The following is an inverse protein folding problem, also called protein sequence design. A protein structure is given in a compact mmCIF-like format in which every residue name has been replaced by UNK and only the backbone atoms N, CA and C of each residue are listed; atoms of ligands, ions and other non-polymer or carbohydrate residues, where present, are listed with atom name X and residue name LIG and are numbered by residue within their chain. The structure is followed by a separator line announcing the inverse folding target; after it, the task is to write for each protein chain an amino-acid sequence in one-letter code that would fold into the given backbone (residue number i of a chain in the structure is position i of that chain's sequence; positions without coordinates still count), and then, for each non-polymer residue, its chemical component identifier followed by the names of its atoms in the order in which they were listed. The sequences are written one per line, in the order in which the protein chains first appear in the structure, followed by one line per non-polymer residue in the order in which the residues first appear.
data_IF_675386520090
#
_entry.id   IF_675386520090
#
_cell.length_a   1.000
_cell.length_b   1.000
_cell.length_c   1.000
_cell.angle_alpha   90.00
_cell.angle_beta   90.00
_cell.angle_gamma   90.00
#
_symmetry.space_group_name_H-M   'P 1'
#
loop_
_entity.id
_entity.type
_entity.pdbx_description
1 polymer ?
#
# COMPACT_ATOMS: atom_id res chain seq x y z
N UNK A 1 27.62 10.68 -9.90
CA UNK A 1 26.09 11.04 -9.61
C UNK A 1 26.19 12.00 -8.07
N UNK A 2 25.22 13.04 -8.51
CA UNK A 2 25.51 14.02 -6.91
C UNK A 2 24.23 13.33 -5.90
N UNK A 3 24.62 13.14 -4.79
CA UNK A 3 23.68 12.89 -3.62
C UNK A 3 22.37 13.57 -3.59
N UNK A 4 21.80 12.75 -3.28
CA UNK A 4 19.99 13.48 -3.26
C UNK A 4 20.44 14.29 -2.02
N UNK A 5 18.93 14.91 -2.69
CA UNK A 5 18.41 16.00 -1.01
C UNK A 5 17.82 15.54 -0.03
N UNK A 6 17.61 15.86 1.06
CA UNK A 6 17.14 15.35 1.99
C UNK A 6 15.41 14.60 2.13
N UNK A 7 14.56 15.83 1.19
CA UNK A 7 13.29 15.63 0.20
C UNK A 7 13.45 14.75 -0.32
N UNK A 8 14.16 14.69 -1.63
CA UNK A 8 14.00 13.34 -2.63
C UNK A 8 14.92 11.82 -1.68
N UNK A 9 15.77 11.78 -0.48
CA UNK A 9 15.44 10.99 0.71
C UNK A 9 13.77 10.31 1.11
N UNK A 10 13.51 11.42 1.52
CA UNK A 10 12.40 11.31 2.64
C UNK A 10 11.28 10.44 1.52
N UNK A 11 10.96 10.94 0.10
CA UNK A 11 10.18 10.66 -0.54
C UNK A 11 10.74 9.04 -1.04
N UNK A 12 11.68 8.91 -1.23
CA UNK A 12 12.24 7.19 -1.51
C UNK A 12 12.38 6.44 0.10
N UNK A 13 12.31 6.95 0.66
CA UNK A 13 12.18 6.24 2.59
C UNK A 13 11.01 5.84 2.53
N UNK A 14 9.73 6.58 2.31
CA UNK A 14 8.37 6.55 2.42
C UNK A 14 7.73 5.38 1.37
N UNK A 15 8.53 5.61 -0.11
CA UNK A 15 8.20 4.89 -0.96
C UNK A 15 8.53 3.06 -0.70
N UNK A 16 9.40 2.86 0.19
CA UNK A 16 10.06 1.62 0.29
C UNK A 16 9.45 1.24 1.58
N UNK A 17 9.08 2.09 2.50
CA UNK A 17 8.10 1.73 3.64
C UNK A 17 6.65 1.05 3.21
N UNK A 18 6.04 2.00 2.08
CA UNK A 18 4.95 1.39 1.22
C UNK A 18 4.75 0.68 0.60
N UNK A 19 5.82 0.17 -0.35
CA UNK A 19 5.82 -0.78 -1.04
C UNK A 19 6.65 -1.92 -0.77
N UNK A 20 7.43 -1.43 0.11
CA UNK A 20 8.21 -2.88 0.60
C UNK A 20 7.81 -3.69 2.43
N UNK A 21 7.70 -2.87 3.33
CA UNK A 21 7.00 -3.45 4.39
C UNK A 21 5.79 -3.52 4.46
N UNK A 22 5.08 -2.35 4.32
CA UNK A 22 3.73 -2.13 4.47
C UNK A 22 2.91 -3.32 4.02
N UNK A 23 2.68 -3.69 2.69
CA UNK A 23 2.67 -5.31 2.04
C UNK A 23 2.77 -6.31 3.02
N UNK A 24 3.66 -6.13 3.10
CA UNK A 24 4.10 -8.11 4.09
C UNK A 24 3.48 -8.04 5.52
N UNK A 25 3.23 -6.34 6.01
CA UNK A 25 2.58 -6.52 7.46
C UNK A 25 1.13 -6.56 7.07
N UNK A 26 0.41 -6.02 6.40
CA UNK A 26 -0.80 -6.66 5.82
C UNK A 26 -1.08 -7.86 5.85
N UNK A 27 -0.43 -8.09 4.70
CA UNK A 27 -0.22 -9.94 4.93
C UNK A 27 -0.18 -11.08 5.52
N UNK A 28 1.02 -10.17 6.74
CA UNK A 28 0.88 -11.11 8.17
C UNK A 28 -0.52 -11.71 9.05
N UNK A 29 -0.81 -9.96 8.71
CA UNK A 29 -2.61 -9.72 9.76
C UNK A 29 -3.64 -10.44 8.61
N UNK A 30 -3.38 -10.59 7.39
CA UNK A 30 -4.26 -11.22 7.04
C UNK A 30 -4.14 -12.82 6.82
N UNK A 31 -3.19 -13.15 7.13
CA UNK A 31 -3.12 -15.05 6.78
C UNK A 31 -3.22 -15.22 8.73
N UNK A 32 -3.00 -14.06 9.87
CA UNK A 32 -3.58 -14.52 10.93
C UNK A 32 -4.69 -14.32 11.22
N UNK A 33 -5.36 -14.11 10.76
CA UNK A 33 -6.84 -13.27 11.46
C UNK A 33 -7.91 -14.33 10.20
N UNK A 34 -7.08 -14.50 9.13
CA UNK A 34 -8.46 -15.06 7.76
C UNK A 34 -7.57 -16.13 7.39
N UNK A 35 -6.96 -16.83 8.02
CA UNK A 35 -6.19 -18.41 7.75
C UNK A 35 -7.16 -18.83 6.49
N UNK A 36 -6.20 -19.50 5.59
CA UNK A 36 -6.75 -20.19 4.27
C UNK A 36 -7.71 -21.41 4.72
N UNK A 37 -8.09 -21.83 5.54
CA UNK A 37 -8.97 -23.15 6.13
C UNK A 37 -10.40 -22.34 6.09
N UNK A 38 -10.17 -20.87 6.92
CA UNK A 38 -11.23 -20.26 7.51
C UNK A 38 -12.27 -19.71 6.16
N UNK A 39 -11.92 -19.29 5.03
CA UNK A 39 -12.47 -18.72 4.04
C UNK A 39 -13.05 -19.74 3.25
N UNK A 40 -14.80 -19.60 2.39
CA UNK A 40 -14.93 -20.50 1.32
C UNK A 40 -13.75 -20.41 -0.14
N UNK A 41 -14.05 -21.78 0.11
CA UNK A 41 -12.84 -22.25 -1.09
C UNK A 41 -13.40 -21.16 -2.74
N UNK A 42 -14.78 -20.40 -3.28
CA UNK A 42 -15.01 -19.66 -3.60
C UNK A 42 -14.43 -18.10 -3.43
N UNK A 43 -14.28 -17.78 -2.08
CA UNK A 43 -13.97 -16.56 -1.75
C UNK A 43 -12.26 -16.53 -1.94
N UNK A 44 -11.70 -17.50 -1.89
CA UNK A 44 -10.09 -18.05 -2.39
C UNK A 44 -10.23 -18.07 -3.91
N UNK A 45 -10.91 -18.64 -4.85
CA UNK A 45 -10.31 -18.44 -5.77
C UNK A 45 -10.51 -17.35 -6.59
N UNK A 46 -11.28 -16.60 -6.19
CA UNK A 46 -11.93 -15.06 -6.55
C UNK A 46 -10.21 -14.53 -6.04
N UNK A 47 -9.57 -14.76 -4.76
CA UNK A 47 -8.33 -14.07 -4.90
C UNK A 47 -7.26 -14.97 -5.33
N UNK A 48 -7.34 -15.79 -5.90
CA UNK A 48 -5.80 -16.20 -6.77
C UNK A 48 -5.97 -16.10 -8.09
N UNK A 49 -5.34 -15.90 -9.25
CA UNK A 49 -5.35 -16.68 -10.56
C UNK A 49 -5.13 -18.08 -10.65
N UNK A 50 -6.04 -18.56 -11.41
CA UNK A 50 -6.41 -19.68 -11.52
C UNK A 50 -5.54 -21.02 -11.96
N UNK A 51 -4.39 -20.40 -11.94
CA UNK A 51 -3.35 -21.63 -12.43
C UNK A 51 -1.95 -21.77 -11.56
N UNK A 52 -2.35 -21.58 -10.14
CA UNK A 52 -1.40 -21.74 -9.09
C UNK A 52 -1.62 -22.14 -7.97
N UNK A 53 -0.45 -22.58 -7.07
CA UNK A 53 -0.52 -23.11 -5.56
C UNK A 53 -1.29 -21.77 -4.69
N UNK A 54 -1.41 -21.88 -3.34
CA UNK A 54 -1.94 -20.06 -3.34
C UNK A 54 -0.74 -19.83 -2.46
N UNK A 55 -0.04 -18.35 -2.81
CA UNK A 55 0.83 -18.01 -2.12
C UNK A 55 0.89 -16.45 -2.52
N UNK A 56 0.28 -15.99 -1.02
CA UNK A 56 -0.09 -14.34 -0.70
C UNK A 56 0.59 -13.46 -1.31
N UNK A 57 2.04 -14.13 -1.68
CA UNK A 57 3.56 -13.44 -1.81
C UNK A 57 2.82 -12.49 -3.07
N UNK A 58 1.84 -12.90 -3.76
CA UNK A 58 1.81 -12.50 -5.12
C UNK A 58 0.82 -11.63 -5.22
N UNK A 59 0.05 -11.17 -4.29
CA UNK A 59 -0.87 -9.82 -3.92
C UNK A 59 -0.26 -8.66 -4.52
N UNK A 60 -1.00 -7.90 -4.84
CA UNK A 60 -0.70 -6.37 -5.33
C UNK A 60 -1.68 -5.95 -3.77
N UNK A 61 -0.81 -4.00 -2.98
CA UNK A 61 -1.12 -3.69 -2.24
C UNK A 61 -2.81 -3.46 -1.95
N UNK A 62 -2.66 -3.03 -3.41
CA UNK A 62 -4.47 -2.44 -3.59
C UNK A 62 -5.22 -3.55 -3.87
N UNK A 63 -4.69 -4.69 -4.12
CA UNK A 63 -5.61 -5.59 -4.15
C UNK A 63 -5.79 -6.30 -2.95
N UNK A 64 -4.72 -6.41 -1.65
CA UNK A 64 -5.11 -7.01 -0.61
C UNK A 64 -6.07 -5.53 0.00
N UNK A 65 -5.78 -4.31 -0.19
CA UNK A 65 -6.58 -3.53 0.71
C UNK A 65 -8.81 -3.89 -0.03
N UNK A 66 -8.85 -3.96 -1.40
CA UNK A 66 -9.75 -4.36 -2.35
C UNK A 66 -10.29 -5.57 -1.03
N UNK A 67 -9.38 -6.70 -1.11
CA UNK A 67 -10.10 -8.11 -0.55
C UNK A 67 -10.57 -7.77 0.92
N UNK A 68 -9.65 -7.45 1.74
CA UNK A 68 -10.27 -6.85 2.93
C UNK A 68 -11.64 -5.71 2.98
N UNK A 69 -11.56 -5.03 2.40
CA UNK A 69 -12.53 -4.54 2.12
C UNK A 69 -14.02 -5.05 1.76
N UNK A 70 -13.69 -6.10 0.87
CA UNK A 70 -14.75 -6.67 0.32
C UNK A 70 -15.23 -8.02 0.47
N UNK A 71 -14.47 -8.93 1.43
CA UNK A 71 -14.09 -9.89 1.85
C UNK A 71 -14.01 -10.27 3.52
N UNK A 72 -13.97 -9.59 3.98
CA UNK A 72 -13.69 -9.73 5.53
C UNK A 72 -14.98 -8.62 6.44
N UNK A 73 -15.07 -9.37 7.37
CA UNK A 73 -15.78 -8.76 8.57
C UNK A 73 -15.21 -7.48 9.30
N UNK A 74 -14.14 -6.95 8.66
CA UNK A 74 -13.64 -5.79 9.41
C UNK A 74 -14.57 -4.35 9.41
N UNK A 75 -14.54 -3.95 10.73
CA UNK A 75 -15.00 -2.73 11.22
C UNK A 75 -14.46 -1.80 9.79
N UNK A 76 -15.26 -0.80 9.30
CA UNK A 76 -14.29 0.51 8.53
C UNK A 76 -14.08 1.28 10.11
N UNK A 77 -13.29 2.73 9.78
CA UNK A 77 -12.80 3.57 10.85
C UNK A 77 -14.24 4.56 10.83
N UNK A 78 -14.06 5.78 11.71
CA UNK A 78 -15.11 6.56 11.59
C UNK A 78 -15.49 7.46 10.31
N UNK A 79 -14.23 7.69 9.87
CA UNK A 79 -14.53 8.33 7.92
C UNK A 79 -14.30 7.58 7.11
N UNK A 80 -14.62 6.15 7.06
CA UNK A 80 -14.57 5.42 6.22
C UNK A 80 -12.96 5.39 5.69
N UNK A 81 -13.27 3.95 4.52
CA UNK A 81 -11.55 3.39 4.30
C UNK A 81 -11.14 4.52 3.16
N UNK A 82 -11.59 5.75 2.93
CA UNK A 82 -11.23 6.34 1.50
C UNK A 82 -10.47 7.76 2.22
N UNK A 83 -10.56 7.28 3.79
CA UNK A 83 -10.25 8.85 4.02
C UNK A 83 -9.27 8.61 5.44
N UNK A 84 -8.60 9.99 5.74
CA UNK A 84 -7.36 9.23 6.75
C UNK A 84 -8.36 8.94 8.14
N UNK A 85 -8.22 7.88 8.84
CA UNK A 85 -8.49 8.33 10.14
C UNK A 85 -8.19 9.25 11.25
N UNK A 86 -9.19 9.49 12.45
CA UNK A 86 -9.01 9.99 13.43
C UNK A 86 -7.56 9.57 13.93
N UNK A 87 -7.12 10.68 14.71
CA UNK A 87 -6.10 10.69 15.29
C UNK A 87 -6.09 9.42 17.35
N UNK A 88 -5.76 8.34 17.23
CA UNK A 88 -6.24 7.53 18.23
C UNK A 88 -6.68 6.32 17.63
N UNK A 89 -7.09 6.16 16.45
CA UNK A 89 -8.19 5.39 15.74
C UNK A 89 -6.95 4.25 15.48
N UNK A 90 -7.05 3.02 15.75
CA UNK A 90 -6.01 2.01 16.15
C UNK A 90 -6.80 0.28 15.82
N UNK A 91 -7.96 0.52 15.19
CA UNK A 91 -8.21 -0.73 14.89
C UNK A 91 -7.51 -1.30 13.30
N UNK A 92 -8.05 -2.89 13.02
CA UNK A 92 -7.66 -2.72 12.34
C UNK A 92 -7.76 -2.41 10.61
N UNK A 93 -9.22 -1.82 10.92
CA UNK A 93 -9.66 -1.01 9.62
C UNK A 93 -9.35 0.29 9.65
N UNK A 94 -8.82 1.30 10.92
CA UNK A 94 -8.16 1.90 10.53
C UNK A 94 -6.52 2.32 10.05
N UNK A 95 -5.84 0.83 10.56
CA UNK A 95 -4.41 0.63 10.38
C UNK A 95 -4.74 0.81 8.62
N UNK A 96 -5.48 -0.13 8.16
CA UNK A 96 -5.41 -0.54 7.02
C UNK A 96 -5.96 0.85 5.70
N UNK A 97 -7.01 1.78 6.60
CA UNK A 97 -7.23 2.88 5.43
C UNK A 97 -6.29 4.06 5.57
N UNK A 98 -5.19 3.92 7.10
CA UNK A 98 -4.01 4.81 7.26
C UNK A 98 -2.93 4.17 5.78
N UNK A 99 -2.85 3.31 6.01
CA UNK A 99 -1.67 2.94 4.82
C UNK A 99 -2.11 3.24 3.35
N UNK A 100 -3.75 2.43 2.80
CA UNK A 100 -4.14 2.96 1.64
C UNK A 100 -4.07 4.34 1.47
N UNK A 101 -4.59 5.57 2.64
CA UNK A 101 -4.47 7.10 2.19
C UNK A 101 -2.98 7.55 1.91
N UNK A 102 -1.96 6.93 2.83
CA UNK A 102 -0.52 7.12 2.60
C UNK A 102 0.14 6.94 1.10
N UNK A 103 -0.74 5.81 1.18
CA UNK A 103 -0.21 4.99 -0.36
C UNK A 103 -1.03 5.55 -1.58
N UNK A 104 -1.67 5.92 -1.85
CA UNK A 104 -2.73 6.81 -2.35
C UNK A 104 -2.58 8.29 -2.48
N UNK A 105 -1.81 9.03 -1.46
CA UNK A 105 -0.99 10.21 -1.45
C UNK A 105 0.14 10.27 -2.40
N UNK A 106 1.31 9.26 -2.22
CA UNK A 106 2.33 9.44 -2.48
C UNK A 106 2.24 8.48 -4.27
N UNK A 107 0.80 7.55 -4.05
CA UNK A 107 0.82 7.37 -5.57
C UNK A 107 0.30 8.79 -6.70
N UNK A 108 -0.50 9.30 -5.95
CA UNK A 108 -0.84 11.02 -6.76
C UNK A 108 0.04 11.89 -6.53
N UNK A 109 1.26 11.40 -5.75
CA UNK A 109 2.30 13.14 -5.83
C UNK A 109 3.36 13.28 -6.65
N UNK A 110 3.05 14.42 -7.50
CA UNK A 110 3.74 15.04 -8.68
C UNK A 110 5.39 15.52 -8.55
N UNK A 111 6.02 15.17 -7.32
CA UNK A 111 7.06 15.45 -6.95
C UNK A 111 7.72 14.30 -6.94
N UNK A 112 9.11 14.04 -6.37
CA UNK A 112 10.15 12.88 -5.72
C UNK A 112 10.85 13.65 -4.54
N UNK A 113 9.88 14.90 -3.98
CA UNK A 113 10.21 15.20 -2.88
C UNK A 113 9.28 15.27 -1.56
N UNK A 114 9.62 15.17 -0.64
CA UNK A 114 8.55 14.70 0.71
C UNK A 114 9.46 16.45 1.72
N UNK A 115 8.49 17.32 2.00
CA UNK A 115 9.21 18.24 3.38
C UNK A 115 9.04 16.86 4.53
N UNK A 116 10.52 17.71 5.65
CA UNK A 116 10.47 16.63 6.55
C UNK A 116 9.40 16.56 7.72
N UNK A 117 8.68 17.71 7.65
CA UNK A 117 7.67 17.64 8.67
C UNK A 117 6.28 16.50 7.92
N UNK A 118 5.79 16.27 7.12
CA UNK A 118 5.07 15.53 6.72
C UNK A 118 5.79 14.06 6.56
N UNK A 119 6.84 13.50 6.25
CA UNK A 119 7.78 13.01 6.45
C UNK A 119 7.48 12.15 7.81
N UNK A 120 8.17 13.06 8.79
CA UNK A 120 7.98 12.52 10.47
C UNK A 120 6.60 11.92 10.55
N UNK A 121 4.83 12.88 10.52
CA UNK A 121 3.91 12.37 10.88
C UNK A 121 3.60 11.10 9.71
N UNK A 122 3.71 11.25 8.66
CA UNK A 122 3.45 9.94 7.53
C UNK A 122 4.42 8.56 8.33
N UNK A 123 5.27 8.77 8.70
CA UNK A 123 6.44 7.52 9.09
C UNK A 123 5.37 7.10 10.44
N UNK A 124 5.76 7.90 11.31
CA UNK A 124 5.40 7.52 12.92
C UNK A 124 3.78 7.08 12.28
N UNK A 125 3.18 7.20 11.81
CA UNK A 125 1.57 6.98 11.15
C UNK A 125 1.75 5.43 11.03
N UNK A 126 2.49 5.04 9.61
CA UNK A 126 2.50 4.04 9.38
C UNK A 126 3.43 3.00 10.04
N UNK A 127 4.45 3.41 10.75
CA UNK A 127 4.93 2.45 11.39
C UNK A 127 4.46 1.84 12.36
N UNK A 128 4.01 2.76 13.37
CA UNK A 128 2.79 1.97 13.61
C UNK A 128 1.96 1.20 13.77
N UNK A 129 1.17 1.57 12.21
CA UNK A 129 0.10 0.36 11.91
C UNK A 129 0.89 -0.86 11.33
N UNK A 130 1.91 -1.08 10.29
CA UNK A 130 2.88 -2.01 10.58
C UNK A 130 3.30 -2.63 11.68
N UNK A 131 3.28 -2.28 13.35
CA UNK A 131 3.92 -2.99 14.67
C UNK A 131 2.85 -3.70 14.69
N UNK A 132 1.07 -3.02 14.65
CA UNK A 132 0.06 -3.68 14.98
C UNK A 132 -0.53 -4.90 14.17
N UNK A 133 -0.70 -4.45 13.13
CA UNK A 133 -0.61 -5.71 11.88
C UNK A 133 0.71 -6.68 11.74
N UNK A 134 1.54 -6.18 11.93
CA UNK A 134 2.90 -7.37 11.36
C UNK A 134 3.62 -7.90 12.36
N UNK A 135 3.85 -6.50 13.78
CA UNK A 135 4.43 -7.32 14.81
C UNK A 135 5.56 -6.17 15.01
N UNK A 136 6.15 -6.42 16.36
CA UNK A 136 7.35 -5.87 16.52
C UNK A 136 8.55 -5.57 15.75
N UNK A 137 8.91 -6.89 15.20
CA UNK A 137 10.06 -7.28 14.06
C UNK A 137 10.32 -6.42 13.06
N UNK A 138 8.71 -6.29 12.42
CA UNK A 138 8.55 -5.22 10.83
C UNK A 138 8.27 -3.78 11.22
N UNK A 139 8.34 -3.94 12.37
CA UNK A 139 8.25 -2.30 13.22
C UNK A 139 10.06 -1.68 13.49
N UNK A 140 10.77 -2.50 13.64
CA UNK A 140 12.32 -3.02 13.54
C UNK A 140 12.67 -2.41 12.24
N UNK A 141 12.29 -2.82 11.48
CA UNK A 141 12.79 -3.00 10.02
C UNK A 141 12.47 -1.55 9.56
N UNK A 142 11.07 -1.05 9.89
CA UNK A 142 10.71 0.43 9.52
C UNK A 142 11.76 1.09 10.12
N UNK A 143 12.64 0.91 11.54
CA UNK A 143 13.11 1.92 11.83
C UNK A 143 14.93 1.78 11.30
N UNK A 144 14.91 0.41 11.01
CA UNK A 144 15.98 0.37 10.58
C UNK A 144 16.06 1.41 9.13
N UNK A 145 15.22 0.91 8.27
CA UNK A 145 14.74 1.59 7.24
C UNK A 145 14.90 2.99 6.91
N UNK A 146 14.33 3.60 8.11
CA UNK A 146 14.17 5.18 8.29
C UNK A 146 15.67 6.01 8.19
N UNK A 147 16.96 4.99 8.90
CA UNK A 147 18.29 5.61 8.98
C UNK A 147 19.26 5.16 7.99
N UNK A 148 18.74 3.81 7.38
CA UNK A 148 19.47 3.42 6.38
C UNK A 148 20.53 4.27 5.54
N UNK A 149 21.56 4.43 5.56
CA UNK A 149 22.16 5.21 4.20
C UNK A 149 21.78 4.88 3.00
N UNK A 150 21.75 5.96 2.23
CA UNK A 150 21.42 5.90 0.89
C UNK A 150 22.43 6.06 0.21
N UNK A 151 22.94 5.28 -0.15
CA UNK A 151 24.11 4.98 -1.71
C UNK A 151 23.69 5.38 -2.72
N UNK A 152 24.39 5.05 -3.59
CA UNK A 152 24.15 5.11 -5.80
C UNK A 152 23.12 4.02 -5.94
N UNK A 153 23.24 2.51 -5.07
CA UNK A 153 21.92 1.78 -5.20
C UNK A 153 20.57 2.29 -4.99
N UNK A 154 20.02 3.48 -4.48
CA UNK A 154 19.23 4.51 -4.25
C UNK A 154 18.66 5.46 -5.25
N UNK A 155 19.59 5.89 -6.17
CA UNK A 155 19.39 5.97 -7.46
C UNK A 155 18.81 5.26 -8.19
N UNK A 156 19.36 4.20 -8.41
CA UNK A 156 18.72 3.29 -9.20
C UNK A 156 16.70 2.92 -8.72
N UNK A 157 16.98 2.44 -7.09
CA UNK A 157 15.91 2.11 -6.29
C UNK A 157 14.64 3.39 -6.55
N UNK A 158 15.28 4.61 -6.71
CA UNK A 158 14.33 5.91 -6.95
C UNK A 158 14.11 5.32 -8.53
N UNK A 159 14.82 5.45 -9.37
CA UNK A 159 14.74 5.61 -11.08
C UNK A 159 13.18 4.10 -10.96
N UNK A 160 13.26 2.99 -10.45
CA UNK A 160 12.62 1.95 -10.29
C UNK A 160 11.17 1.78 -10.09
N UNK A 161 11.55 2.56 -8.39
CA UNK A 161 10.10 3.40 -7.90
C UNK A 161 9.48 4.20 -9.17
N UNK A 162 9.85 5.18 -9.68
CA UNK A 162 9.26 6.15 -10.60
C UNK A 162 8.49 5.33 -11.82
N UNK A 163 9.63 5.07 -12.08
CA UNK A 163 9.35 3.38 -13.45
C UNK A 163 7.90 3.11 -13.28
N UNK A 164 7.83 2.35 -11.74
CA UNK A 164 6.48 1.72 -11.48
C UNK A 164 5.49 2.56 -11.27
N UNK A 165 5.45 3.68 -10.48
CA UNK A 165 4.35 4.62 -10.71
C UNK A 165 4.15 4.65 -11.62
N UNK A 166 4.99 5.45 -13.04
CA UNK A 166 4.11 5.81 -13.94
C UNK A 166 3.46 4.66 -14.94
N UNK A 167 4.11 3.48 -15.00
CA UNK A 167 3.29 2.38 -15.33
C UNK A 167 1.90 1.94 -14.83
N UNK A 168 1.71 2.34 -13.59
CA UNK A 168 0.60 2.25 -12.99
C UNK A 168 -0.27 3.31 -12.94
N UNK A 169 0.46 4.07 -13.00
CA UNK A 169 -0.33 5.20 -13.62
C UNK A 169 -1.80 5.49 -15.16
N UNK A 170 -0.31 4.68 -16.07
CA UNK A 170 -0.92 4.47 -17.62
C UNK A 170 -1.71 3.60 -17.43
N UNK A 171 -1.85 2.42 -16.71
CA UNK A 171 -2.21 1.37 -16.67
C UNK A 171 -4.02 1.88 -15.71
N UNK A 172 -3.93 2.76 -15.26
CA UNK A 172 -5.25 3.35 -14.57
C UNK A 172 -5.63 4.15 -15.52
N UNK A 173 -5.24 4.72 -16.13
CA UNK A 173 -5.89 5.80 -17.37
C UNK A 173 -6.35 4.75 -18.12
N UNK A 174 -5.78 3.70 -18.61
CA UNK A 174 -6.13 2.90 -19.78
C UNK A 174 -7.42 1.94 -19.39
N UNK A 175 -7.60 1.92 -17.95
CA UNK A 175 -8.67 1.29 -17.42
C UNK A 175 -10.29 2.27 -17.26
N UNK A 176 -9.77 3.32 -16.77
CA UNK A 176 -10.99 3.89 -16.91
C UNK A 176 -11.60 4.80 -18.19
N UNK A 177 -10.61 4.69 -19.17
CA UNK A 177 -10.74 5.42 -20.41
C UNK A 177 -11.69 3.64 -21.07
N UNK A 178 -11.33 2.34 -20.88
CA UNK A 178 -12.21 0.97 -21.06
C UNK A 178 -13.52 1.19 -20.24
N UNK A 179 -13.76 1.55 -18.93
CA UNK A 179 -14.83 1.33 -18.54
C UNK A 179 -15.63 2.86 -19.02
N UNK A 180 -15.20 3.75 -19.56
CA UNK A 180 -15.69 5.55 -20.13
C UNK A 180 -16.66 4.45 -21.11
N UNK A 181 -15.51 3.98 -21.81
CA UNK A 181 -16.46 3.08 -23.45
C UNK A 181 -17.13 2.25 -23.05
N UNK A 182 -17.02 1.17 -22.65
CA UNK A 182 -18.05 0.20 -21.66
C UNK A 182 -19.67 0.58 -21.58
N UNK A 183 -19.28 1.97 -20.92
CA UNK A 183 -20.54 2.69 -19.84
C UNK A 183 -21.33 3.35 -21.52
N UNK A 184 -20.64 4.14 -22.36
CA UNK A 184 -21.39 4.93 -23.60
C UNK A 184 -21.75 3.72 -24.44
N UNK A 185 -21.52 2.59 -24.39
CA UNK A 185 -21.58 1.17 -25.05
C UNK A 185 -23.19 0.61 -24.99
N UNK A 186 -23.37 0.80 -23.75
CA UNK A 186 -24.45 0.43 -22.89
C UNK A 186 -26.05 1.09 -22.90
N UNK A 187 -25.16 2.30 -23.26
CA UNK A 187 -26.34 3.94 -23.26
C UNK A 187 -26.79 4.31 -24.54
N UNK A 188 -26.50 2.72 -25.26
CA UNK A 188 -26.82 3.53 -26.73
C UNK A 188 -28.23 2.10 -26.87
N UNK A 189 -28.45 1.08 -26.41
CA UNK A 189 -29.66 0.88 -26.45
C UNK A 189 -30.99 1.17 -25.69
#
# INVERSE_FOLDING_TARGET
MAPLSEEEENYVRLALLLKGVTPRAVRTYFDREFPPTDLPSAQWNLLIPRNGVPDSKTFDVTLMICLIRNLTSINPPVNGFDSLPLPGETTPGSDLARIKYYRNKLAHHDSNTIDSAYFHTAWTDISKAVRRMGGQTMYQECQELKVKMLDGSNQEIMLEIKQSNEETKELRQTMDNLESDHANTKGIL
#
